data_IF_774938687162
#
_entry.id   IF_774938687162
#
_cell.length_a   1.000
_cell.length_b   1.000
_cell.length_c   1.000
_cell.angle_alpha   90.00
_cell.angle_beta   90.00
_cell.angle_gamma   90.00
#
_symmetry.space_group_name_H-M   'P 1'
#
loop_
_entity.id
_entity.type
_entity.pdbx_description
1 polymer ?
#
# COMPACT_ATOMS: atom_id res chain seq x y z
N UNK A 1 -8.20 -5.86 27.25
CA UNK A 1 -9.01 -7.66 27.59
C UNK A 1 -8.59 -8.15 26.46
N UNK A 2 -8.22 -9.40 26.06
CA UNK A 2 -7.81 -9.95 25.00
C UNK A 2 -9.23 -10.56 24.58
N UNK A 3 -9.42 -10.55 23.09
CA UNK A 3 -10.42 -10.59 22.21
C UNK A 3 -10.62 -12.27 22.24
N UNK A 4 -11.71 -13.30 22.15
CA UNK A 4 -11.82 -14.61 21.72
C UNK A 4 -11.37 -14.63 19.92
N UNK A 5 -11.48 -15.61 19.46
CA UNK A 5 -11.12 -15.58 18.20
C UNK A 5 -12.32 -15.53 17.80
N UNK A 6 -14.25 -15.83 18.58
CA UNK A 6 -15.14 -16.00 18.17
C UNK A 6 -15.51 -14.48 18.12
N UNK A 7 -15.25 -13.68 19.50
CA UNK A 7 -15.14 -12.36 18.89
C UNK A 7 -14.33 -11.43 18.22
N UNK A 8 -13.90 -11.56 17.75
CA UNK A 8 -12.99 -11.21 16.44
C UNK A 8 -13.61 -11.18 15.55
N UNK A 9 -13.65 -12.73 14.85
CA UNK A 9 -15.10 -12.70 13.86
C UNK A 9 -16.22 -12.19 13.53
N UNK A 10 -16.88 -12.25 14.86
CA UNK A 10 -17.99 -11.65 14.95
C UNK A 10 -17.84 -9.39 15.24
N UNK A 11 -17.52 -8.93 15.56
CA UNK A 11 -16.70 -7.85 14.89
C UNK A 11 -16.93 -7.41 14.04
N UNK A 12 -15.52 -8.22 13.09
CA UNK A 12 -15.40 -8.43 11.80
C UNK A 12 -16.82 -8.08 11.12
N UNK A 13 -17.62 -9.17 11.13
CA UNK A 13 -18.79 -9.72 10.65
C UNK A 13 -19.97 -8.30 10.77
N UNK A 14 -19.86 -7.38 11.76
CA UNK A 14 -20.49 -5.99 12.17
C UNK A 14 -20.10 -5.23 11.08
N UNK A 15 -18.68 -4.63 11.24
CA UNK A 15 -17.87 -3.83 10.75
C UNK A 15 -17.93 -3.99 8.75
N UNK A 16 -17.96 -5.25 8.83
CA UNK A 16 -18.47 -5.74 7.47
C UNK A 16 -19.13 -5.07 6.40
N UNK A 17 -20.23 -5.37 7.70
CA UNK A 17 -21.68 -4.79 7.26
C UNK A 17 -22.16 -3.48 7.70
N UNK A 18 -21.59 -2.84 8.38
CA UNK A 18 -21.84 -1.43 8.67
C UNK A 18 -21.15 -1.01 7.27
N UNK A 19 -20.01 -1.31 6.67
CA UNK A 19 -18.98 -0.88 5.78
C UNK A 19 -19.04 -0.96 4.49
N UNK A 20 -20.22 -2.36 3.91
CA UNK A 20 -20.74 -3.08 2.82
C UNK A 20 -19.26 -3.35 2.54
N UNK A 21 -18.23 -4.10 3.16
CA UNK A 21 -17.15 -4.70 2.95
C UNK A 21 -17.27 -6.11 3.29
N UNK A 22 -15.96 -6.60 2.53
CA UNK A 22 -16.08 -8.59 2.44
C UNK A 22 -15.34 -8.58 3.86
N UNK A 23 -15.62 -9.04 4.93
CA UNK A 23 -14.99 -9.37 5.90
C UNK A 23 -14.12 -10.42 5.84
N UNK A 24 -13.64 -10.59 4.98
CA UNK A 24 -12.57 -11.66 4.68
C UNK A 24 -11.08 -10.76 4.33
N UNK A 25 -11.63 -9.70 3.80
CA UNK A 25 -10.41 -9.11 3.64
C UNK A 25 -10.30 -7.96 5.06
N UNK A 26 -11.40 -7.88 5.75
CA UNK A 26 -11.17 -6.58 7.33
C UNK A 26 -10.56 -8.25 8.00
N UNK A 27 -10.71 -9.44 8.28
CA UNK A 27 -10.16 -10.39 8.66
C UNK A 27 -8.29 -9.98 8.29
N UNK A 28 -8.17 -10.22 6.78
CA UNK A 28 -6.43 -10.17 6.45
C UNK A 28 -6.21 -8.86 7.59
N UNK A 29 -6.82 -7.30 6.95
CA UNK A 29 -6.26 -6.22 7.78
C UNK A 29 -5.97 -6.51 9.38
N UNK A 30 -6.48 -7.01 9.92
CA UNK A 30 -7.05 -7.08 11.65
C UNK A 30 -5.64 -8.14 11.79
N UNK A 31 -5.36 -8.89 11.28
CA UNK A 31 -4.40 -10.04 11.28
C UNK A 31 -3.22 -9.34 10.88
N UNK A 32 -2.99 -8.40 9.73
CA UNK A 32 -1.52 -7.48 9.72
C UNK A 32 -1.35 -6.69 10.49
N UNK A 33 -2.47 -6.19 10.95
CA UNK A 33 -2.43 -5.05 12.37
C UNK A 33 -1.36 -5.77 13.52
N UNK A 34 -1.98 -6.91 14.02
CA UNK A 34 -1.05 -7.82 14.84
C UNK A 34 0.18 -8.23 14.36
N UNK A 35 0.51 -7.71 13.58
CA UNK A 35 1.93 -7.63 12.94
C UNK A 35 2.61 -6.45 12.56
N UNK A 36 1.71 -6.01 12.15
CA UNK A 36 2.15 -4.54 13.11
C UNK A 36 2.36 -3.72 14.30
N UNK A 37 1.52 -4.25 14.90
CA UNK A 37 2.04 -4.23 16.41
C UNK A 37 3.11 -5.06 17.13
N UNK A 38 3.50 -6.04 16.23
CA UNK A 38 4.85 -6.78 16.63
C UNK A 38 6.30 -5.94 16.00
N UNK A 39 6.15 -5.27 14.78
CA UNK A 39 6.79 -4.21 14.58
C UNK A 39 6.81 -3.19 15.13
N UNK A 40 6.18 -2.01 15.52
CA UNK A 40 6.33 -1.44 16.24
C UNK A 40 6.64 -1.45 18.19
N UNK A 41 6.62 -3.32 18.35
CA UNK A 41 6.99 -3.39 19.68
C UNK A 41 8.72 -4.06 19.70
N UNK A 42 9.14 -4.30 18.30
CA UNK A 42 9.97 -4.69 18.18
C UNK A 42 11.31 -3.66 17.93
N UNK A 43 12.94 -4.15 18.50
CA UNK A 43 14.15 -3.44 18.51
C UNK A 43 14.01 -3.08 17.08
N UNK A 44 13.30 -3.67 15.96
CA UNK A 44 13.48 -3.08 14.41
C UNK A 44 12.30 -1.90 13.99
N UNK A 45 11.57 -1.75 14.81
CA UNK A 45 10.77 -0.42 14.71
C UNK A 45 10.92 0.65 13.93
N UNK A 46 12.29 0.91 13.89
CA UNK A 46 12.81 2.58 12.92
C UNK A 46 13.68 1.75 11.57
N UNK A 47 13.90 0.08 11.24
CA UNK A 47 13.99 0.07 10.00
C UNK A 47 12.91 -0.71 9.19
N UNK A 48 11.60 -0.34 9.55
CA UNK A 48 10.81 -0.67 9.01
C UNK A 48 9.66 0.42 8.52
N UNK A 49 9.16 0.82 7.20
CA UNK A 49 8.53 1.63 6.80
C UNK A 49 7.05 0.98 6.32
N UNK A 50 6.45 1.44 6.62
CA UNK A 50 5.01 1.16 5.75
C UNK A 50 5.10 1.82 4.52
N UNK A 51 4.94 1.15 3.52
CA UNK A 51 4.08 1.43 2.03
C UNK A 51 2.98 1.03 1.43
N UNK A 52 2.05 2.01 1.00
CA UNK A 52 0.87 1.57 0.80
C UNK A 52 0.51 0.39 0.57
N UNK A 53 -0.96 0.01 1.10
CA UNK A 53 -1.46 -1.22 0.84
C UNK A 53 -1.02 -2.09 1.64
N UNK A 54 0.01 -1.99 2.63
CA UNK A 54 0.40 -3.01 3.59
C UNK A 54 2.17 -3.63 3.16
N UNK A 55 2.56 -3.06 2.22
CA UNK A 55 4.16 -3.45 2.08
C UNK A 55 5.02 -2.23 2.74
N UNK A 56 5.85 -3.25 3.31
CA UNK A 56 7.07 -3.03 4.66
C UNK A 56 8.18 -2.55 3.64
N UNK A 57 9.01 -1.67 3.81
CA UNK A 57 10.29 -1.39 3.38
C UNK A 57 11.20 -1.42 4.31
N UNK A 58 12.47 -2.76 4.55
CA UNK A 58 12.95 -2.23 5.48
C UNK A 58 14.72 -2.28 5.08
N UNK A 59 15.98 -1.63 5.88
CA UNK A 59 16.92 -2.04 5.11
C UNK A 59 17.33 -2.95 4.83
N UNK A 60 18.23 -2.76 3.56
CA UNK A 60 18.66 -4.21 2.79
C UNK A 60 19.89 -5.07 3.98
N UNK A 61 19.42 -6.50 3.89
CA UNK A 61 20.53 -7.40 4.82
C UNK A 61 19.53 -7.49 6.54
N UNK A 62 18.64 -6.52 6.90
CA UNK A 62 18.12 -6.92 7.82
C UNK A 62 17.13 -7.69 7.71
N UNK A 63 16.18 -7.44 6.53
CA UNK A 63 14.64 -7.82 6.46
C UNK A 63 14.21 -8.85 6.71
N UNK A 64 14.89 -10.59 6.45
CA UNK A 64 14.62 -11.50 6.50
C UNK A 64 15.01 -12.36 7.84
N UNK A 65 16.08 -11.68 8.71
CA UNK A 65 16.07 -12.19 9.85
C UNK A 65 14.73 -11.45 11.66
N UNK A 66 14.86 -9.80 11.05
CA UNK A 66 14.09 -9.00 11.76
C UNK A 66 12.89 -9.37 11.70
N UNK A 67 12.11 -9.76 10.15
CA UNK A 67 10.68 -10.15 10.09
C UNK A 67 10.52 -11.67 10.90
N UNK A 68 11.52 -12.77 10.79
CA UNK A 68 11.79 -14.04 11.68
C UNK A 68 11.34 -13.81 13.37
N UNK A 69 12.11 -13.05 13.30
CA UNK A 69 12.60 -12.53 14.80
C UNK A 69 10.88 -11.52 15.55
N UNK A 70 10.50 -10.86 14.96
CA UNK A 70 8.90 -10.36 14.69
C UNK A 70 7.88 -10.96 15.40
N UNK A 71 7.97 -11.75 13.83
CA UNK A 71 6.77 -13.15 14.19
C UNK A 71 6.48 -13.90 15.07
N UNK A 72 7.87 -14.00 16.44
CA UNK A 72 7.63 -14.86 17.25
C UNK A 72 7.78 -13.88 18.53
N UNK A 73 7.47 -12.19 18.46
CA UNK A 73 6.88 -11.43 19.80
C UNK A 73 5.39 -11.87 20.13
N UNK A 74 5.48 -12.14 21.23
CA UNK A 74 4.28 -12.67 22.47
C UNK A 74 3.87 -11.02 22.69
N UNK A 75 2.52 -10.62 22.18
CA UNK A 75 1.57 -9.75 22.82
C UNK A 75 0.77 -9.90 23.33
N UNK A 76 0.41 -11.17 23.74
CA UNK A 76 -0.52 -11.56 24.92
C UNK A 76 -1.80 -11.64 23.94
N UNK A 77 -2.07 -11.51 22.72
CA UNK A 77 -3.13 -10.89 21.80
C UNK A 77 -3.54 -12.95 21.58
N UNK A 78 -3.11 -13.87 21.30
CA UNK A 78 -3.21 -15.01 21.40
C UNK A 78 -3.41 -15.04 19.73
N UNK A 79 -2.60 -14.48 19.01
CA UNK A 79 -2.42 -14.52 17.64
C UNK A 79 -0.90 -15.37 17.01
N UNK A 80 -0.40 -16.02 16.41
CA UNK A 80 0.79 -16.58 16.05
C UNK A 80 1.25 -16.53 14.65
N UNK A 81 2.12 -16.72 14.28
CA UNK A 81 2.39 -16.35 12.54
C UNK A 81 3.29 -17.62 12.24
N UNK A 82 2.65 -18.54 11.37
CA UNK A 82 3.23 -19.05 10.79
C UNK A 82 3.95 -18.97 9.39
N UNK A 83 5.27 -19.17 9.02
CA UNK A 83 5.86 -18.77 7.91
C UNK A 83 5.71 -19.87 7.15
N UNK A 84 5.07 -19.83 6.02
CA UNK A 84 4.92 -20.90 5.06
C UNK A 84 6.11 -21.28 4.05
N UNK A 85 6.39 -20.02 3.08
CA UNK A 85 7.26 -19.83 2.03
C UNK A 85 7.70 -18.36 2.42
N UNK A 86 9.06 -18.29 2.07
CA UNK A 86 9.86 -16.97 1.92
C UNK A 86 10.15 -16.75 -0.14
N UNK A 87 9.95 -16.34 -0.64
CA UNK A 87 10.37 -15.74 -2.17
C UNK A 87 10.98 -14.79 -2.16
N UNK A 88 12.06 -14.69 -2.98
CA UNK A 88 12.22 -13.39 -4.16
C UNK A 88 11.23 -13.03 -5.15
N UNK A 89 10.66 -11.25 -4.57
CA UNK A 89 9.73 -10.77 -5.58
C UNK A 89 11.15 -10.01 -6.46
N UNK A 90 10.90 -11.48 -8.01
CA UNK A 90 11.90 -10.58 -9.28
C UNK A 90 11.47 -9.77 -10.05
N UNK A 91 10.17 -9.77 -10.47
CA UNK A 91 9.49 -9.78 -11.69
C UNK A 91 8.45 -8.52 -11.82
N UNK A 92 7.97 -7.99 -10.89
CA UNK A 92 7.01 -6.93 -11.01
C UNK A 92 7.16 -5.84 -10.34
N UNK A 93 8.73 -5.59 -9.67
CA UNK A 93 9.15 -4.56 -8.59
C UNK A 93 10.78 -4.43 -9.43
N UNK A 94 10.47 -2.73 -9.31
CA UNK A 94 12.04 -2.37 -9.73
C UNK A 94 13.04 -2.77 -9.19
N UNK A 95 12.91 -3.15 -7.89
CA UNK A 95 13.84 -3.03 -6.57
C UNK A 95 13.65 -4.78 -5.81
N UNK A 96 14.83 -5.58 -5.39
CA UNK A 96 14.41 -7.07 -5.32
C UNK A 96 13.92 -6.36 -4.04
N UNK A 97 12.92 -7.64 -3.75
CA UNK A 97 11.95 -7.60 -2.58
C UNK A 97 12.13 -9.16 -2.32
N UNK A 98 11.79 -8.71 -1.11
CA UNK A 98 11.53 -10.32 -0.10
C UNK A 98 9.81 -10.88 0.16
N UNK A 99 9.09 -11.79 -0.45
CA UNK A 99 8.11 -11.77 0.14
C UNK A 99 7.75 -12.81 0.95
N UNK A 100 7.11 -12.96 2.23
CA UNK A 100 6.76 -13.85 3.16
C UNK A 100 5.40 -14.39 3.00
N UNK A 101 4.97 -15.72 2.69
CA UNK A 101 4.06 -16.37 2.48
C UNK A 101 3.71 -16.47 4.29
N UNK A 102 2.44 -16.32 4.79
CA UNK A 102 2.61 -17.00 6.23
C UNK A 102 0.79 -17.32 6.82
N UNK A 103 0.59 -17.68 7.97
CA UNK A 103 -0.68 -17.77 8.64
C UNK A 103 -0.95 -17.62 9.39
N UNK A 104 -1.44 -16.00 9.79
CA UNK A 104 -1.49 -15.72 11.20
C UNK A 104 -2.72 -16.75 11.45
N UNK A 105 -2.77 -17.80 12.87
CA UNK A 105 -3.15 -18.52 13.38
C UNK A 105 -4.09 -18.02 14.93
N UNK A 106 -5.21 -17.55 15.28
CA UNK A 106 -5.80 -17.25 16.32
C UNK A 106 -6.89 -18.36 16.91
N UNK A 107 -6.15 -19.74 17.69
CA UNK A 107 -6.84 -20.70 18.03
C UNK A 107 -7.41 -21.60 16.76
N UNK A 108 -8.81 -21.74 16.39
CA UNK A 108 -9.36 -22.51 15.31
C UNK A 108 -9.16 -21.74 13.55
N UNK A 109 -9.10 -20.41 14.19
CA UNK A 109 -9.12 -19.34 13.23
C UNK A 109 -7.54 -18.93 12.28
N UNK A 110 -7.63 -19.60 11.08
CA UNK A 110 -6.23 -19.52 10.39
C UNK A 110 -6.67 -18.44 8.76
N UNK A 111 -5.64 -17.39 8.91
CA UNK A 111 -5.51 -16.35 7.63
C UNK A 111 -4.80 -16.30 7.11
N UNK A 112 -4.59 -16.58 5.86
CA UNK A 112 -3.47 -16.98 5.05
C UNK A 112 -3.35 -14.92 4.58
N UNK A 113 -1.97 -14.59 4.88
CA UNK A 113 -1.59 -13.24 5.24
C UNK A 113 -0.20 -13.43 3.93
N UNK A 114 0.16 -12.50 2.88
CA UNK A 114 1.42 -12.36 2.19
C UNK A 114 1.81 -11.15 2.97
N UNK A 115 3.27 -10.62 2.96
CA UNK A 115 4.34 -9.84 3.06
C UNK A 115 5.53 -9.56 2.40
N UNK A 116 5.17 -8.33 1.94
CA UNK A 116 6.43 -8.30 0.69
C UNK A 116 7.03 -6.94 1.62
N UNK A 117 8.12 -6.81 1.08
CA UNK A 117 9.55 -6.48 2.19
C UNK A 117 10.29 -6.21 0.74
N UNK A 118 10.13 -4.58 0.30
CA UNK A 118 11.03 -4.00 -0.44
C UNK A 118 12.43 -3.35 0.07
N UNK A 119 13.28 -3.06 -0.98
CA UNK A 119 14.62 -2.19 -0.10
C UNK A 119 14.87 -1.32 -0.89
N UNK A 120 15.48 -0.68 -0.34
CA UNK A 120 16.88 0.68 -1.24
C UNK A 120 15.32 1.81 -1.88
N UNK A 121 14.32 1.72 -1.55
CA UNK A 121 13.21 2.73 -2.09
C UNK A 121 13.94 3.86 -1.67
N UNK A 122 13.24 4.98 -2.14
CA UNK A 122 13.53 6.25 -2.38
C UNK A 122 12.21 7.55 -1.61
N UNK A 123 12.88 7.89 -0.11
CA UNK A 123 11.62 8.49 0.50
C UNK A 123 11.85 9.74 0.82
N UNK A 124 11.34 11.03 0.11
CA UNK A 124 10.70 12.85 -0.15
C UNK A 124 10.23 13.30 0.82
N UNK A 125 10.82 14.01 1.67
CA UNK A 125 12.35 14.06 2.18
C UNK A 125 12.75 13.04 3.34
N UNK A 126 11.91 12.63 3.63
CA UNK A 126 12.29 11.42 4.69
C UNK A 126 10.55 10.67 4.83
N UNK A 127 10.95 9.16 5.71
CA UNK A 127 10.09 8.85 6.16
C UNK A 127 8.99 9.70 7.31
N UNK A 128 7.68 9.83 7.30
CA UNK A 128 6.69 10.10 8.76
C UNK A 128 6.69 9.13 9.81
N UNK A 129 6.51 9.83 10.87
CA UNK A 129 5.79 8.97 12.25
C UNK A 129 4.12 8.82 11.93
N UNK A 130 3.76 7.56 11.54
CA UNK A 130 1.91 7.36 11.37
C UNK A 130 1.79 6.90 12.57
N UNK A 131 0.69 7.46 12.95
CA UNK A 131 0.05 7.20 13.98
C UNK A 131 -1.57 6.09 13.57
N UNK A 132 -1.24 4.81 12.86
CA UNK A 132 -2.10 3.75 12.38
C UNK A 132 -3.15 3.51 13.39
N UNK A 133 -4.11 3.52 13.10
CA UNK A 133 -5.62 3.66 14.29
C UNK A 133 -6.40 1.85 13.38
N UNK A 134 -6.16 1.14 14.78
CA UNK A 134 -6.59 0.05 14.73
C UNK A 134 -7.95 -0.17 14.26
N UNK A 135 -8.31 -1.41 13.31
CA UNK A 135 -9.57 -1.65 13.09
C UNK A 135 -10.62 -2.08 14.27
N UNK A 136 -10.81 -2.79 15.19
CA UNK A 136 -11.51 -3.20 16.24
C UNK A 136 -11.07 -2.30 17.48
N UNK A 137 -10.06 -1.62 17.72
CA UNK A 137 -9.67 -1.03 19.18
C UNK A 137 -9.35 0.63 18.91
N UNK A 138 -9.85 1.05 19.77
CA UNK A 138 -9.36 3.03 19.64
C UNK A 138 -8.48 3.29 19.73
N UNK A 139 -7.10 2.38 20.20
CA UNK A 139 -5.44 2.67 20.01
C UNK A 139 -5.00 2.73 18.86
N UNK A 140 -4.30 3.62 18.62
CA UNK A 140 -3.54 3.65 17.74
C UNK A 140 -1.67 3.04 17.96
N UNK A 141 -1.08 2.50 16.85
CA UNK A 141 0.05 2.23 16.66
C UNK A 141 0.90 3.62 16.15
N UNK A 142 2.03 3.50 16.56
CA UNK A 142 3.25 4.40 16.00
C UNK A 142 3.99 3.71 14.67
N UNK A 143 4.06 4.10 13.87
CA UNK A 143 5.03 3.44 13.00
C UNK A 143 5.79 4.49 11.84
N UNK A 144 6.98 3.76 11.06
CA UNK A 144 7.44 4.87 10.13
C UNK A 144 6.44 4.82 8.88
N UNK A 145 6.05 6.01 8.09
CA UNK A 145 5.26 5.16 6.59
C UNK A 145 5.98 6.79 5.69
N UNK A 146 5.60 6.28 4.54
CA UNK A 146 6.08 6.60 3.12
C UNK A 146 4.97 8.52 3.50
N UNK A 147 5.51 9.79 3.22
CA UNK A 147 4.73 10.74 3.00
C UNK A 147 3.77 10.53 2.07
N UNK A 148 2.67 11.74 2.03
CA UNK A 148 1.78 11.49 0.85
C UNK A 148 2.82 11.59 -0.84
N UNK A 149 3.58 12.39 -0.62
CA UNK A 149 4.10 12.90 -1.92
C UNK A 149 5.27 11.82 -2.46
N UNK A 150 5.31 11.46 -1.49
CA UNK A 150 6.19 9.84 -1.99
C UNK A 150 5.34 8.92 -2.57
N UNK A 151 4.12 8.71 -1.58
CA UNK A 151 3.22 7.08 -2.74
C UNK A 151 2.53 8.30 -3.70
N UNK A 152 2.30 9.12 -3.99
CA UNK A 152 1.41 10.08 -5.08
C UNK A 152 2.52 9.75 -6.39
N UNK A 153 3.68 10.71 -5.95
CA UNK A 153 4.73 10.33 -6.98
C UNK A 153 5.22 8.71 -7.24
N UNK A 154 5.52 8.11 -6.50
CA UNK A 154 5.52 6.52 -7.23
C UNK A 154 4.69 5.96 -8.00
N UNK A 155 3.19 6.39 -7.21
CA UNK A 155 1.83 6.13 -8.23
C UNK A 155 1.54 7.13 -9.64
N UNK A 156 1.97 8.17 -9.65
CA UNK A 156 1.99 8.69 -10.96
C UNK A 156 3.31 7.81 -11.85
N UNK A 157 4.83 8.15 -11.59
CA UNK A 157 5.48 7.68 -12.19
C UNK A 157 4.98 5.94 -13.03
N UNK A 158 4.72 5.24 -12.19
CA UNK A 158 4.23 3.90 -12.76
C UNK A 158 3.56 3.83 -13.88
N UNK A 159 2.48 5.10 -13.58
CA UNK A 159 1.48 5.02 -14.05
C UNK A 159 1.69 5.74 -15.74
N UNK A 160 2.76 6.80 -16.01
CA UNK A 160 3.40 7.26 -16.76
C UNK A 160 4.76 6.10 -17.78
N UNK A 161 5.16 5.39 -16.48
CA UNK A 161 6.06 4.45 -17.19
C UNK A 161 5.66 2.95 -17.95
N UNK A 162 4.30 2.85 -17.27
CA UNK A 162 3.32 2.00 -17.90
C UNK A 162 2.45 2.29 -19.54
N UNK A 163 2.24 3.95 -19.07
CA UNK A 163 1.56 4.15 -20.02
C UNK A 163 0.10 3.71 -20.67
N UNK A 164 -0.11 3.19 -22.30
CA UNK A 164 -0.96 2.11 -22.73
C UNK A 164 -0.82 0.91 -21.76
N UNK A 165 0.24 0.60 -21.75
CA UNK A 165 0.21 -1.50 -21.44
C UNK A 165 0.20 -1.18 -19.58
N UNK A 166 -0.47 -0.12 -18.88
CA UNK A 166 -0.93 -0.45 -17.72
C UNK A 166 -2.06 -1.66 -17.35
N UNK A 167 -1.71 -2.26 -16.47
CA UNK A 167 -2.88 -2.75 -16.43
C UNK A 167 -3.11 -2.86 -14.85
N UNK A 168 -2.67 -1.83 -13.96
CA UNK A 168 -2.65 -1.71 -12.34
C UNK A 168 -3.67 -0.84 -12.23
N UNK A 169 -4.83 -0.62 -12.66
CA UNK A 169 -6.13 0.12 -12.33
C UNK A 169 -6.19 0.62 -10.99
N UNK A 170 -5.50 -0.29 -9.99
CA UNK A 170 -5.61 0.43 -8.87
C UNK A 170 -4.65 1.58 -8.56
N UNK A 171 -3.43 1.65 -9.17
CA UNK A 171 -3.19 3.34 -9.23
C UNK A 171 -4.00 4.11 -9.70
N UNK A 172 -4.49 4.60 -10.27
CA UNK A 172 -5.22 5.24 -10.82
C UNK A 172 -6.45 5.44 -9.53
N UNK A 173 -7.10 4.54 -8.75
CA UNK A 173 -7.86 4.72 -7.98
C UNK A 173 -7.44 5.52 -7.05
N UNK A 174 -6.37 4.68 -6.45
CA UNK A 174 -5.27 5.34 -5.20
C UNK A 174 -5.46 6.91 -5.83
N UNK A 175 -4.72 7.45 -6.65
CA UNK A 175 -4.32 8.51 -7.28
C UNK A 175 -5.24 9.83 -6.70
N UNK A 176 -6.65 8.92 -7.44
CA UNK A 176 -8.19 9.60 -7.20
C UNK A 176 -8.95 9.77 -5.69
N UNK A 177 -8.31 9.02 -4.95
CA UNK A 177 -8.47 8.50 -3.85
C UNK A 177 -8.19 9.70 -2.56
N UNK A 178 -7.14 9.30 -2.80
CA UNK A 178 -5.72 10.47 -2.00
C UNK A 178 -5.91 12.04 -2.37
N UNK A 179 -6.27 11.80 -3.77
CA UNK A 179 -6.00 13.46 -4.09
C UNK A 179 -7.97 14.21 -3.38
N UNK A 180 -9.04 13.16 -3.88
CA UNK A 180 -9.94 14.23 -2.71
C UNK A 180 -10.11 13.75 -1.73
N UNK A 181 -9.12 13.69 -0.69
CA UNK A 181 -9.02 13.72 0.65
C UNK A 181 -8.05 14.48 0.96
N UNK A 182 -6.75 14.55 0.32
CA UNK A 182 -6.11 15.02 0.84
C UNK A 182 -5.28 16.26 -0.45
N UNK A 183 -5.95 16.97 -1.12
CA UNK A 183 -5.52 17.35 -2.35
C UNK A 183 -4.83 18.86 -1.83
N UNK A 184 -5.57 19.44 -0.54
CA UNK A 184 -4.82 20.74 0.15
C UNK A 184 -3.65 20.64 1.15
N UNK A 185 -3.43 19.11 1.57
CA UNK A 185 -2.25 18.78 2.64
C UNK A 185 -0.83 18.74 1.60
N UNK A 186 -1.11 18.55 0.17
CA UNK A 186 0.01 18.23 -0.84
C UNK A 186 1.08 19.49 -0.87
N UNK A 187 2.33 19.18 -0.15
CA UNK A 187 3.46 20.42 -0.07
C UNK A 187 4.12 19.84 -2.29
N UNK A 188 3.73 20.67 -2.72
CA UNK A 188 3.97 20.75 -4.38
C UNK A 188 5.40 20.65 -4.51
N UNK A 189 6.05 21.01 -3.87
CA UNK A 189 7.61 20.84 -3.90
C UNK A 189 7.79 20.19 -3.41
N UNK A 190 7.90 19.57 -2.43
CA UNK A 190 7.98 17.67 -1.92
C UNK A 190 7.58 17.09 -3.08
N UNK A 191 6.56 17.37 -3.70
CA UNK A 191 6.08 16.18 -4.55
C UNK A 191 6.95 16.54 -5.97
N UNK A 192 7.59 17.13 -6.31
CA UNK A 192 8.51 17.39 -7.48
C UNK A 192 9.32 16.93 -6.88
N UNK A 193 10.37 17.25 -6.29
CA UNK A 193 11.54 16.07 -5.67
C UNK A 193 11.30 15.26 -5.21
N UNK A 194 10.11 14.70 -4.98
CA UNK A 194 10.13 12.85 -4.70
C UNK A 194 9.56 12.10 -5.99
N UNK A 195 8.88 13.09 -7.02
CA UNK A 195 9.29 12.34 -8.41
C UNK A 195 9.97 12.33 -9.43
N UNK A 196 11.05 13.33 -9.18
CA UNK A 196 12.53 13.30 -9.28
C UNK A 196 13.06 12.45 -8.89
N UNK A 197 12.96 12.29 -7.81
CA UNK A 197 13.79 11.32 -7.11
C UNK A 197 13.19 9.70 -7.35
N UNK A 198 12.41 9.70 -7.34
CA UNK A 198 11.54 8.11 -8.18
C UNK A 198 12.03 7.85 -8.92
N UNK A 199 11.52 9.11 -10.72
CA UNK A 199 12.68 8.52 -11.77
C UNK A 199 13.59 8.37 -11.92
N UNK A 200 14.55 9.04 -11.46
CA UNK A 200 15.99 8.99 -10.93
C UNK A 200 16.40 7.22 -10.77
N UNK A 201 15.74 7.41 -9.49
CA UNK A 201 16.02 5.93 -8.88
C UNK A 201 15.46 4.72 -9.72
N UNK A 202 14.89 4.99 -11.23
CA UNK A 202 13.98 3.92 -11.72
C UNK A 202 14.48 4.51 -13.32
N UNK A 203 15.35 5.16 -13.60
CA UNK A 203 16.25 5.28 -14.74
C UNK A 203 15.05 5.77 -15.93
N UNK A 204 14.18 6.74 -15.46
CA UNK A 204 13.08 7.19 -16.09
C UNK A 204 12.84 8.79 -16.00
N UNK A 205 14.30 9.35 -15.96
CA UNK A 205 14.07 10.66 -15.98
C UNK A 205 13.30 11.58 -16.98
N UNK A 206 13.38 11.30 -18.00
CA UNK A 206 12.55 11.61 -19.13
C UNK A 206 10.60 12.07 -19.20
N UNK A 207 10.53 10.92 -18.36
CA UNK A 207 8.69 10.96 -18.12
C UNK A 207 8.70 12.40 -17.52
N UNK A 208 8.75 13.20 -16.93
CA UNK A 208 8.42 14.67 -16.48
C UNK A 208 8.34 15.41 -17.73
N UNK A 209 9.22 15.56 -18.61
CA UNK A 209 8.72 16.00 -20.20
C UNK A 209 7.69 15.53 -21.17
N UNK A 210 7.75 13.78 -21.07
CA UNK A 210 6.59 12.92 -21.79
C UNK A 210 5.68 12.93 -21.20
N UNK A 211 4.97 13.15 -19.93
CA UNK A 211 3.92 12.92 -19.06
C UNK A 211 2.83 13.75 -20.04
N UNK A 212 2.58 14.62 -20.26
CA UNK A 212 1.65 15.12 -21.03
C UNK A 212 1.22 14.60 -21.94
N UNK A 213 1.92 13.92 -22.98
CA UNK A 213 1.82 13.24 -24.42
C UNK A 213 1.23 12.25 -23.88
N UNK A 214 1.87 10.94 -22.55
CA UNK A 214 1.48 9.86 -22.03
C UNK A 214 -0.16 10.17 -21.26
N UNK A 215 -0.25 11.29 -20.76
CA UNK A 215 -1.62 11.06 -20.08
C UNK A 215 -2.64 11.23 -21.18
N UNK A 216 -2.80 11.87 -22.31
CA UNK A 216 -3.40 12.63 -23.19
C UNK A 216 -3.68 11.00 -24.16
N UNK A 217 -2.70 10.35 -24.44
CA UNK A 217 -2.78 9.02 -25.02
C UNK A 217 -3.39 7.68 -24.14
N UNK A 218 -3.76 7.64 -22.75
CA UNK A 218 -3.94 7.05 -21.60
C UNK A 218 -5.14 7.28 -21.61
N UNK A 219 -5.44 8.83 -21.12
CA UNK A 219 -6.84 9.27 -21.37
C UNK A 219 -7.93 8.48 -22.23
N UNK A 220 -7.11 8.63 -24.01
CA UNK A 220 -8.43 7.98 -24.96
C UNK A 220 -8.21 7.19 -24.94
N UNK A 221 -8.30 6.04 -24.23
CA UNK A 221 -7.65 4.40 -24.97
C UNK A 221 -8.17 3.64 -24.77
N UNK A 222 -9.13 2.95 -25.27
CA UNK A 222 -10.76 2.30 -25.52
C UNK A 222 -10.26 1.04 -24.58
N UNK A 223 -8.85 0.37 -24.49
CA UNK A 223 -8.40 -0.74 -23.61
C UNK A 223 -8.62 -0.18 -22.46
N UNK A 224 -8.08 0.52 -22.25
CA UNK A 224 -8.08 1.10 -20.59
C UNK A 224 -8.96 1.66 -19.84
N UNK A 225 -9.93 1.76 -20.93
CA UNK A 225 -11.40 2.18 -20.30
C UNK A 225 -12.24 0.84 -19.94
N UNK A 226 -11.69 -0.20 -21.01
CA UNK A 226 -12.21 -1.99 -20.58
C UNK A 226 -12.09 -2.15 -19.42
N UNK A 227 -10.67 -2.07 -19.10
CA UNK A 227 -9.44 -2.81 -18.14
C UNK A 227 -10.21 -1.56 -16.52
N UNK A 228 -10.66 -0.59 -16.53
CA UNK A 228 -11.71 0.33 -15.75
C UNK A 228 -12.74 -0.92 -15.39
N UNK A 229 -13.67 -0.76 -16.21
CA UNK A 229 -14.75 -1.36 -16.26
C UNK A 229 -14.50 -2.71 -15.25
N UNK A 230 -13.48 -3.68 -15.88
CA UNK A 230 -13.33 -4.69 -15.13
C UNK A 230 -12.86 -4.47 -13.94
N UNK A 231 -12.13 -3.35 -13.76
CA UNK A 231 -12.00 -3.01 -11.90
C UNK A 231 -13.00 -3.13 -11.23
N UNK A 232 -14.03 -2.00 -12.00
CA UNK A 232 -15.29 -1.94 -11.00
C UNK A 232 -16.01 -2.58 -10.49
N UNK A 233 -16.46 -3.65 -11.63
CA UNK A 233 -17.04 -5.13 -11.30
C UNK A 233 -16.35 -5.47 -10.36
N UNK A 234 -15.55 -5.60 -10.18
CA UNK A 234 -14.11 -6.58 -9.25
C UNK A 234 -14.30 -5.87 -8.16
N UNK A 235 -14.44 -4.74 -7.30
CA UNK A 235 -13.84 -3.92 -6.75
C UNK A 235 -15.09 -2.97 -5.95
N UNK A 236 -16.20 -3.10 -5.63
CA UNK A 236 -17.41 -2.24 -5.44
C UNK A 236 -17.41 -0.58 -5.05
N UNK A 237 -15.90 -0.67 -3.82
CA UNK A 237 -15.65 0.49 -3.81
C UNK A 237 -14.68 1.66 -4.71
N UNK A 238 -15.16 0.74 -6.26
CA UNK A 238 -14.91 1.72 -7.04
C UNK A 238 -15.81 1.88 -7.79
N UNK A 239 -17.04 1.70 -7.65
CA UNK A 239 -18.51 0.89 -8.77
C UNK A 239 -18.75 2.64 -9.25
N UNK A 240 -18.78 3.35 -8.40
CA UNK A 240 -19.34 5.15 -8.77
C UNK A 240 -18.03 5.74 -9.18
N UNK A 241 -17.19 5.64 -9.97
CA UNK A 241 -15.69 6.84 -9.73
C UNK A 241 -16.24 5.97 -11.95
N UNK A 242 -16.04 7.27 -12.26
CA UNK A 242 -16.00 7.09 -13.56
C UNK A 242 -14.47 7.33 -14.15
N UNK A 243 -14.11 6.46 -15.39
CA UNK A 243 -12.37 6.74 -16.30
C UNK A 243 -12.66 7.89 -16.33
N UNK A 244 -13.32 8.98 -16.68
CA UNK A 244 -13.14 10.15 -16.61
C UNK A 244 -12.40 11.18 -15.33
N UNK A 245 -13.14 10.67 -14.35
CA UNK A 245 -12.97 10.40 -12.77
C UNK A 245 -11.53 10.25 -12.50
N UNK A 246 -11.05 9.33 -12.98
CA UNK A 246 -9.71 8.44 -12.50
C UNK A 246 -8.53 10.04 -13.42
N UNK A 247 -9.13 9.93 -14.55
CA UNK A 247 -7.81 10.64 -15.36
C UNK A 247 -7.71 11.95 -15.12
N UNK A 248 -9.09 12.67 -15.22
CA UNK A 248 -8.64 14.24 -14.20
C UNK A 248 -7.98 14.16 -12.83
N UNK A 249 -7.90 12.99 -12.18
CA UNK A 249 -7.28 13.23 -10.84
C UNK A 249 -5.58 13.23 -11.28
N UNK A 250 -5.07 12.02 -12.43
CA UNK A 250 -3.99 11.70 -12.48
C UNK A 250 -4.22 12.58 -13.37
N UNK A 251 -3.95 13.69 -13.95
CA UNK A 251 -3.95 15.03 -15.09
C UNK A 251 -3.78 15.62 -14.20
N UNK A 252 -4.50 16.34 -13.07
CA UNK A 252 -4.27 17.03 -12.39
C UNK A 252 -2.95 16.89 -11.13
N UNK A 253 -2.65 15.46 -11.22
CA UNK A 253 -1.32 15.33 -10.03
C UNK A 253 -0.02 15.61 -11.37
N UNK A 254 0.02 14.87 -12.80
CA UNK A 254 0.58 15.75 -13.65
C UNK A 254 0.84 17.17 -14.27
N UNK A 255 0.30 17.88 -13.65
CA UNK A 255 0.55 19.45 -13.77
C UNK A 255 1.09 19.68 -12.50
N UNK A 256 0.69 19.22 -11.32
CA UNK A 256 2.12 19.52 -10.17
C UNK A 256 3.08 19.30 -10.03
N UNK A 257 3.60 18.54 -10.95
CA UNK A 257 5.20 18.13 -10.84
C UNK A 257 5.60 18.78 -12.17
N UNK A 258 4.79 19.25 -13.06
CA UNK A 258 5.55 20.48 -14.44
C UNK A 258 5.88 22.12 -13.47
#
# INVERSE_FOLDING_TARGET
MQLTPEQVKGRIKNVAKENKTDARTLMRIYMMERFLERVASSQYKDNFIIKGGMLVTAMVGVALRSTMEIKDIDLGDGVTFEVKEVSNIMDEMEYPGIRFTMNAVMGKLVTPMKIDISTGDVITPRAIEYNYKLLLDDRSISLYSYNLETILAEKLQTVLARGLLNTRMRDFYDIKTLLSIYEQDIDVDVLKKAFEATCKKRSTENLKEKAPKIMAAVSDDAQLHTLWKSYQKKYPYAADISYEDIMESTMLLGSKIQ
#
